data_IF_048311802429
#
_entry.id   IF_048311802429
#
_cell.length_a   1.000
_cell.length_b   1.000
_cell.length_c   1.000
_cell.angle_alpha   90.00
_cell.angle_beta   90.00
_cell.angle_gamma   90.00
#
_symmetry.space_group_name_H-M   'P 1'
#
loop_
_entity.id
_entity.type
_entity.pdbx_description
1 polymer ?
#
# COMPACT_ATOMS: atom_id res chain seq x y z
N UNK A 1 -51.32 14.04 -2.57
CA UNK A 1 -50.58 12.43 -2.67
C UNK A 1 -49.54 12.92 -3.67
N UNK A 2 -48.15 13.14 -2.51
CA UNK A 2 -46.77 13.83 -3.48
C UNK A 2 -45.57 13.89 -2.55
N UNK A 3 -45.93 13.35 -1.08
CA UNK A 3 -44.90 13.28 -0.68
C UNK A 3 -44.09 11.69 0.32
N UNK A 4 -44.62 10.57 0.27
CA UNK A 4 -44.09 9.68 0.05
C UNK A 4 -43.41 9.08 -1.00
N UNK A 5 -43.30 9.15 -2.18
CA UNK A 5 -42.71 8.83 -3.21
C UNK A 5 -41.34 9.54 -2.95
N UNK A 6 -40.79 10.19 -2.41
CA UNK A 6 -39.24 10.70 -2.40
C UNK A 6 -38.93 10.73 -1.20
N UNK A 7 -39.30 10.13 -0.11
CA UNK A 7 -38.67 9.69 0.75
C UNK A 7 -38.19 8.11 0.53
N UNK A 8 -39.24 7.32 -0.25
CA UNK A 8 -38.35 5.58 -0.75
C UNK A 8 -37.49 5.73 -1.64
N UNK A 9 -37.64 6.88 -2.73
CA UNK A 9 -36.52 6.73 -3.74
C UNK A 9 -35.18 7.41 -2.92
N UNK A 10 -35.07 8.09 -1.83
CA UNK A 10 -33.46 8.43 -1.06
C UNK A 10 -33.33 6.88 0.00
N UNK A 11 -34.30 6.25 0.46
CA UNK A 11 -34.56 5.16 0.96
C UNK A 11 -33.36 4.02 0.17
N UNK A 12 -33.94 3.80 -0.70
CA UNK A 12 -33.51 2.84 -2.12
C UNK A 12 -31.97 3.28 -2.51
N UNK A 13 -31.83 4.71 -2.73
CA UNK A 13 -30.56 5.36 -3.22
C UNK A 13 -29.68 4.79 -2.07
N UNK A 14 -29.55 5.50 -0.93
CA UNK A 14 -28.86 4.64 0.59
C UNK A 14 -28.74 3.27 0.37
N UNK A 15 -29.63 2.16 0.14
CA UNK A 15 -29.46 0.45 0.14
C UNK A 15 -28.74 0.79 -1.08
N UNK A 16 -28.78 1.41 -2.16
CA UNK A 16 -27.69 1.00 -3.06
C UNK A 16 -26.08 1.71 -2.97
N UNK A 17 -26.17 1.98 -2.16
CA UNK A 17 -24.98 3.03 -2.09
C UNK A 17 -24.40 1.98 -0.92
N UNK A 18 -25.05 0.96 -0.24
CA UNK A 18 -24.82 -0.08 1.05
C UNK A 18 -24.97 -1.31 0.04
N UNK A 19 -24.41 -1.21 -1.03
CA UNK A 19 -24.04 -2.75 -2.15
C UNK A 19 -22.50 -3.16 -1.60
N UNK A 20 -22.45 -3.81 -0.61
CA UNK A 20 -22.06 -5.02 0.13
C UNK A 20 -20.22 -4.26 -0.33
N UNK A 21 -19.98 -3.80 -0.02
CA UNK A 21 -17.87 -3.82 0.27
C UNK A 21 -18.07 -5.11 0.87
N UNK A 22 -17.82 -5.99 0.17
CA UNK A 22 -17.43 -7.23 0.84
C UNK A 22 -16.77 -7.32 1.68
N UNK A 23 -17.21 -7.56 3.31
CA UNK A 23 -16.42 -7.07 4.43
C UNK A 23 -14.96 -7.81 5.19
N UNK A 24 -14.65 -9.12 4.07
CA UNK A 24 -13.66 -9.69 4.73
C UNK A 24 -12.15 -8.75 3.81
N UNK A 25 -11.53 -8.08 4.62
CA UNK A 25 -10.69 -7.61 4.44
C UNK A 25 -9.55 -8.63 5.29
N UNK A 26 -9.70 -9.79 4.89
CA UNK A 26 -9.20 -10.87 4.91
C UNK A 26 -7.99 -11.01 4.15
N UNK A 27 -6.88 -10.29 4.26
CA UNK A 27 -5.27 -10.71 3.91
C UNK A 27 -4.67 -11.70 4.72
N UNK A 28 -3.79 -12.19 4.05
CA UNK A 28 -2.64 -13.08 5.09
C UNK A 28 -2.07 -12.43 6.03
N UNK A 29 -1.76 -12.61 7.05
CA UNK A 29 -0.84 -12.03 8.31
C UNK A 29 0.14 -11.12 7.88
N UNK A 30 0.04 -9.82 7.85
CA UNK A 30 1.32 -9.16 7.05
C UNK A 30 2.67 -8.95 7.83
N UNK A 31 2.28 -9.78 8.70
CA UNK A 31 3.86 -10.22 9.85
C UNK A 31 4.36 -11.39 8.79
N UNK A 32 3.47 -12.00 7.99
CA UNK A 32 4.75 -13.10 7.05
C UNK A 32 5.32 -12.30 5.67
N UNK A 33 5.13 -11.42 5.27
CA UNK A 33 5.63 -10.32 4.43
C UNK A 33 6.95 -9.54 5.41
N UNK A 34 7.65 -9.59 6.76
CA UNK A 34 8.53 -9.12 6.56
C UNK A 34 10.01 -10.30 6.91
N UNK A 35 10.98 -9.44 6.73
CA UNK A 35 12.39 -10.43 6.67
C UNK A 35 12.91 -9.67 7.43
N UNK A 36 13.37 -10.85 8.37
CA UNK A 36 14.48 -9.98 9.41
C UNK A 36 13.42 -9.54 11.26
N UNK A 37 13.87 -8.72 12.11
CA UNK A 37 13.57 -8.33 13.25
C UNK A 37 12.76 -7.20 13.00
N UNK A 38 11.39 -7.13 12.94
CA UNK A 38 10.85 -6.07 12.70
C UNK A 38 11.18 -4.60 13.90
N UNK A 39 11.26 -3.37 13.56
CA UNK A 39 11.35 -2.18 14.46
C UNK A 39 10.21 -2.30 14.02
N UNK A 40 8.86 -2.59 13.45
CA UNK A 40 7.54 -2.71 12.84
C UNK A 40 6.36 -2.40 13.82
N UNK A 41 5.55 -1.59 14.35
CA UNK A 41 4.37 -2.01 15.26
C UNK A 41 3.22 -1.80 14.14
N UNK A 42 2.81 -3.09 14.24
CA UNK A 42 1.63 -3.32 13.32
C UNK A 42 0.18 -3.20 14.18
N UNK A 43 -0.84 -2.37 14.11
CA UNK A 43 -2.06 -2.14 14.51
C UNK A 43 -3.05 -2.40 13.84
N UNK A 44 -4.19 -3.35 14.14
CA UNK A 44 -5.65 -3.52 14.10
C UNK A 44 -6.58 -2.84 14.26
N UNK A 45 -6.92 -1.32 13.72
CA UNK A 45 -8.22 -0.77 14.15
C UNK A 45 -9.60 -1.38 13.91
N UNK A 46 -10.35 -0.74 14.26
CA UNK A 46 -12.44 -1.02 14.21
C UNK A 46 -12.19 -1.42 13.12
N UNK A 47 -13.40 -2.25 12.15
CA UNK A 47 -13.31 -2.56 10.82
C UNK A 47 -12.12 -2.72 9.56
N UNK A 48 -11.82 -2.13 8.81
CA UNK A 48 -10.40 -2.28 7.53
C UNK A 48 -9.54 -1.32 7.79
N UNK A 49 -9.66 -0.75 8.84
CA UNK A 49 -8.69 0.53 9.41
C UNK A 49 -7.61 -0.57 9.91
N UNK A 50 -6.23 -0.70 9.12
CA UNK A 50 -5.00 -0.92 9.70
C UNK A 50 -3.91 0.12 9.25
N UNK A 51 -2.83 0.23 10.99
CA UNK A 51 -1.40 0.92 10.59
C UNK A 51 -0.15 0.15 11.06
N UNK A 52 1.07 0.19 9.99
CA UNK A 52 2.36 -0.24 9.94
C UNK A 52 2.92 0.67 10.07
N UNK A 53 3.58 1.09 11.43
CA UNK A 53 4.33 1.93 11.46
C UNK A 53 5.96 1.07 11.91
N UNK A 54 7.06 1.98 10.73
CA UNK A 54 8.90 1.60 10.78
C UNK A 54 9.20 2.81 11.39
N UNK A 55 10.25 2.93 12.05
CA UNK A 55 11.01 4.36 11.93
C UNK A 55 12.40 3.80 11.97
N UNK A 56 12.94 3.94 11.04
CA UNK A 56 13.93 3.26 10.10
C UNK A 56 14.97 4.38 9.06
N UNK A 57 15.69 4.30 8.96
CA UNK A 57 16.84 5.03 7.31
C UNK A 57 16.62 4.35 6.59
N UNK A 58 15.93 3.25 6.53
CA UNK A 58 15.97 1.89 5.08
C UNK A 58 14.32 1.44 5.18
N UNK A 59 13.34 2.22 4.25
CA UNK A 59 11.84 1.67 4.48
C UNK A 59 11.95 1.64 3.28
N UNK A 60 11.55 0.20 2.70
CA UNK A 60 11.96 -0.64 1.70
C UNK A 60 10.65 -1.70 1.58
N UNK A 61 9.60 -1.71 0.21
CA UNK A 61 8.58 -2.79 -0.26
C UNK A 61 9.83 -3.26 -1.66
N UNK A 62 9.61 -4.95 -1.65
CA UNK A 62 10.18 -5.65 -2.42
C UNK A 62 8.52 -6.24 -3.07
N UNK A 63 8.96 -5.82 -4.44
CA UNK A 63 7.25 -6.49 -5.14
C UNK A 63 8.02 -7.00 -5.89
N UNK A 64 6.37 -8.07 -6.22
CA UNK A 64 6.39 -9.17 -7.32
C UNK A 64 5.60 -8.71 -8.64
N UNK A 65 6.43 -9.53 -9.65
CA UNK A 65 5.64 -8.86 -11.16
C UNK A 65 4.51 -9.33 -11.25
N UNK A 66 3.93 -10.71 -10.17
CA UNK A 66 2.82 -11.55 -10.00
C UNK A 66 1.19 -10.22 -10.13
N UNK A 67 0.35 -10.07 -10.76
CA UNK A 67 -0.82 -9.43 -10.78
C UNK A 67 -0.29 -7.55 -10.30
N UNK A 68 1.04 -7.34 -11.10
CA UNK A 68 1.19 -6.30 -11.16
C UNK A 68 0.94 -4.90 -12.43
N UNK A 69 0.17 -4.23 -12.54
CA UNK A 69 0.15 -3.57 -13.61
C UNK A 69 1.06 -2.54 -14.38
N UNK A 70 2.52 -2.67 -13.03
CA UNK A 70 3.42 -1.25 -13.39
C UNK A 70 4.37 -2.33 -14.59
N UNK A 71 4.49 -0.91 -15.95
CA UNK A 71 5.41 -1.34 -16.61
C UNK A 71 6.92 -1.69 -16.02
N UNK A 72 7.15 -2.97 -16.78
CA UNK A 72 8.88 -2.94 -16.55
C UNK A 72 9.17 -3.62 -15.12
N UNK A 73 7.83 -4.25 -14.10
CA UNK A 73 8.21 -4.28 -13.09
C UNK A 73 8.95 -6.02 -12.99
N UNK A 74 9.96 -6.15 -12.32
CA UNK A 74 10.32 -7.79 -12.36
C UNK A 74 10.45 -8.17 -10.73
N UNK A 75 10.08 -9.48 -10.60
CA UNK A 75 10.57 -9.97 -9.21
C UNK A 75 11.58 -8.96 -8.65
N UNK A 76 11.69 -8.96 -7.31
CA UNK A 76 12.51 -8.06 -6.65
C UNK A 76 12.56 -6.34 -6.96
N UNK A 77 11.80 -5.78 -7.62
CA UNK A 77 11.82 -4.35 -8.12
C UNK A 77 11.46 -4.24 -6.70
N UNK A 78 11.70 -2.78 -6.47
CA UNK A 78 11.91 -2.09 -4.91
C UNK A 78 11.34 -0.86 -5.24
N UNK A 79 10.27 -0.40 -4.05
CA UNK A 79 9.91 1.10 -3.75
C UNK A 79 10.57 1.78 -2.67
N UNK A 80 11.19 2.65 -2.29
CA UNK A 80 11.73 2.91 -1.40
C UNK A 80 10.89 4.51 -0.43
N UNK A 81 11.20 4.39 0.46
CA UNK A 81 10.81 5.91 1.25
C UNK A 81 12.06 6.22 1.66
N UNK A 82 13.16 6.94 1.03
CA UNK A 82 14.54 8.10 1.25
C UNK A 82 15.18 8.25 -0.06
N UNK A 83 15.86 9.46 0.00
CA UNK A 83 16.60 9.70 -1.23
C UNK A 83 18.00 9.02 -1.47
N UNK A 84 17.63 7.78 -2.20
CA UNK A 84 19.02 7.15 -2.68
C UNK A 84 19.92 7.90 -2.97
N UNK A 85 20.41 9.19 -3.61
CA UNK A 85 21.58 9.74 -3.34
C UNK A 85 22.15 10.10 -2.18
N UNK A 86 21.55 10.01 -1.05
CA UNK A 86 22.36 10.13 0.04
C UNK A 86 23.03 8.79 0.63
N UNK A 87 24.56 9.25 0.93
CA UNK A 87 24.81 7.53 1.68
C UNK A 87 24.01 7.18 2.58
N UNK A 88 23.94 6.00 3.20
CA UNK A 88 23.51 5.25 4.05
C UNK A 88 23.74 5.74 5.24
N UNK A 89 24.58 6.69 5.77
CA UNK A 89 25.08 6.54 6.96
C UNK A 89 24.88 8.11 7.31
N UNK A 90 24.17 8.93 6.31
CA UNK A 90 23.59 10.21 6.35
C UNK A 90 22.29 10.33 6.18
N UNK A 91 21.30 9.14 6.49
CA UNK A 91 20.46 8.79 5.77
C UNK A 91 19.63 9.59 7.20
N UNK A 92 18.48 10.56 7.20
CA UNK A 92 17.89 10.62 8.49
C UNK A 92 17.04 9.57 8.38
N UNK A 93 16.56 8.88 9.55
CA UNK A 93 15.52 7.97 10.44
C UNK A 93 14.74 8.27 10.22
N UNK A 94 12.99 7.99 9.55
CA UNK A 94 12.22 8.51 8.92
C UNK A 94 10.90 7.05 10.00
N UNK A 95 10.34 7.74 10.42
CA UNK A 95 9.21 7.10 10.45
C UNK A 95 7.62 6.98 9.60
N UNK A 96 7.73 5.62 8.87
CA UNK A 96 6.68 5.72 7.50
C UNK A 96 5.69 4.84 8.14
N UNK A 97 4.11 5.02 7.81
CA UNK A 97 3.25 4.56 7.92
C UNK A 97 2.85 4.06 6.10
N UNK A 98 3.41 2.64 6.34
CA UNK A 98 3.02 2.19 4.88
C UNK A 98 1.58 1.96 4.56
N UNK A 99 0.39 2.07 5.30
CA UNK A 99 -0.54 2.06 4.55
C UNK A 99 -1.06 3.35 4.08
N UNK A 100 -0.66 4.26 4.29
CA UNK A 100 -0.74 5.96 3.58
C UNK A 100 0.14 6.19 3.03
N UNK A 101 1.83 5.73 3.63
CA UNK A 101 2.71 6.25 2.68
C UNK A 101 2.95 5.42 1.31
N UNK A 102 2.66 4.32 1.64
CA UNK A 102 3.49 3.21 0.15
C UNK A 102 1.58 3.00 -0.46
N UNK A 103 0.63 3.20 0.08
CA UNK A 103 -0.88 2.86 -0.27
C UNK A 103 -1.31 1.23 -0.07
N UNK A 104 -0.59 0.82 0.77
CA UNK A 104 -0.71 -0.62 1.17
C UNK A 104 -2.61 -0.89 1.16
N UNK A 105 -2.72 -1.51 0.17
CA UNK A 105 -4.37 -2.61 0.18
C UNK A 105 -4.54 -3.52 0.12
N UNK A 106 -5.44 -4.36 0.45
CA UNK A 106 -5.74 -5.80 0.35
C UNK A 106 -6.83 -5.77 -0.86
N UNK A 107 -6.52 -6.61 -1.37
CA UNK A 107 -7.50 -7.41 -2.41
C UNK A 107 -7.40 -8.62 -3.08
N UNK A 108 -8.22 -9.52 -2.91
CA UNK A 108 -8.49 -10.69 -2.85
C UNK A 108 -7.45 -11.32 -2.27
N UNK A 109 -7.22 -11.40 -1.24
CA UNK A 109 -6.63 -11.79 0.27
C UNK A 109 -5.15 -11.99 0.04
N UNK A 110 -4.36 -10.73 -1.18
CA UNK A 110 -3.24 -10.74 -1.13
C UNK A 110 -2.86 -9.00 -0.93
N UNK A 111 -1.70 -8.92 -0.78
CA UNK A 111 -1.22 -6.91 -0.39
C UNK A 111 -0.66 -6.47 -1.24
N UNK A 112 -0.82 -5.68 -2.31
CA UNK A 112 -0.77 -4.58 -2.58
C UNK A 112 -0.05 -3.37 -2.42
N UNK A 113 0.75 -2.82 -3.61
CA UNK A 113 1.21 -1.27 -2.69
C UNK A 113 0.64 -0.48 -4.31
N UNK A 114 0.29 0.53 -3.71
CA UNK A 114 -0.05 1.57 -4.44
C UNK A 114 0.18 2.81 -4.88
N UNK A 115 1.33 3.19 -3.62
CA UNK A 115 1.99 5.09 -3.78
C UNK A 115 3.29 4.24 -3.88
N UNK A 116 4.14 5.06 -4.35
CA UNK A 116 5.16 4.52 -5.06
C UNK A 116 6.51 6.40 -5.03
N UNK A 117 6.56 6.66 -3.06
CA UNK A 117 7.13 8.14 -2.84
C UNK A 117 8.62 8.74 -3.33
N UNK A 118 9.22 7.47 -3.96
CA UNK A 118 10.42 7.97 -4.26
C UNK A 118 10.51 6.93 -5.26
N UNK A 119 9.68 6.76 -5.93
CA UNK A 119 9.46 5.77 -6.92
C UNK A 119 9.77 4.29 -6.87
N UNK A 120 9.85 3.77 -8.44
CA UNK A 120 10.38 2.31 -8.57
C UNK A 120 11.99 2.06 -8.61
N UNK A 121 12.42 0.92 -8.44
CA UNK A 121 14.24 0.55 -8.75
C UNK A 121 14.02 -1.09 -9.21
N UNK A 122 14.16 -1.23 -10.75
CA UNK A 122 14.18 -2.42 -11.15
C UNK A 122 15.67 -3.27 -11.53
N UNK A 123 16.60 -2.81 -10.79
CA UNK A 123 17.66 -3.06 -10.68
C UNK A 123 18.66 -2.14 -12.13
N UNK A 124 17.82 -1.51 -12.80
CA UNK A 124 17.77 -1.17 -13.82
C UNK A 124 17.67 0.41 -13.79
N UNK A 125 18.74 1.45 -14.02
CA UNK A 125 17.81 2.79 -14.20
C UNK A 125 17.44 3.78 -13.33
N UNK A 126 17.32 4.77 -13.28
CA UNK A 126 17.06 6.20 -12.30
C UNK A 126 16.17 6.17 -12.00
N UNK A 127 15.52 6.31 -10.95
CA UNK A 127 14.61 6.39 -10.38
C UNK A 127 13.15 7.13 -11.07
N UNK A 128 11.87 6.76 -11.01
CA UNK A 128 10.76 7.41 -11.90
C UNK A 128 10.11 7.73 -10.69
N UNK A 129 10.10 8.82 -9.86
CA UNK A 129 9.09 8.79 -8.48
C UNK A 129 7.71 9.49 -8.76
N UNK A 130 7.94 10.42 -9.69
CA UNK A 130 6.66 11.71 -10.43
C UNK A 130 5.64 10.78 -11.30
N UNK A 131 5.92 9.70 -11.66
CA UNK A 131 5.78 8.90 -13.00
C UNK A 131 4.63 7.72 -12.44
N UNK A 132 4.69 7.33 -11.22
CA UNK A 132 4.18 6.37 -10.75
C UNK A 132 2.77 6.65 -9.96
N UNK A 133 2.43 7.62 -8.77
CA UNK A 133 1.95 7.87 -8.16
C UNK A 133 0.22 8.77 -9.01
N UNK A 134 -0.86 7.74 -8.35
CA UNK A 134 -2.21 8.12 -8.74
C UNK A 134 -2.66 7.89 -10.15
N UNK A 135 -1.98 6.89 -10.89
CA UNK A 135 -2.16 6.32 -12.16
C UNK A 135 -2.66 4.58 -11.60
N UNK A 136 -3.19 4.98 -11.02
CA UNK A 136 -3.61 3.58 -10.96
C UNK A 136 -3.00 2.04 -10.60
N UNK A 137 -1.11 2.62 -10.53
CA UNK A 137 -0.52 1.28 -10.60
C UNK A 137 -0.26 0.73 -9.28
N UNK A 138 -0.59 -0.32 -9.31
CA UNK A 138 -0.56 -1.77 -8.03
C UNK A 138 0.69 -2.77 -8.46
N UNK A 139 1.42 -2.86 -7.41
CA UNK A 139 2.04 -4.06 -7.75
C UNK A 139 1.63 -5.13 -6.29
N UNK A 140 1.92 -6.73 -6.44
CA UNK A 140 2.08 -7.19 -5.28
C UNK A 140 3.13 -7.47 -4.64
N UNK A 141 3.02 -7.33 -3.18
CA UNK A 141 3.93 -7.36 -2.24
C UNK A 141 4.83 -8.52 -2.27
N UNK A 142 5.89 -8.80 -2.05
CA UNK A 142 6.69 -10.01 -1.88
C UNK A 142 7.68 -9.71 -0.13
N UNK A 143 7.73 -8.87 0.04
CA UNK A 143 8.65 -8.05 2.06
C UNK A 143 8.43 -6.89 1.70
N UNK A 144 8.38 -6.35 2.73
CA UNK A 144 8.78 -5.11 3.89
C UNK A 144 9.92 -5.34 4.41
N UNK A 145 10.84 -4.27 4.37
CA UNK A 145 12.05 -4.15 5.08
C UNK A 145 12.26 -2.99 5.56
N UNK A 146 12.83 -3.20 7.21
CA UNK A 146 12.45 -1.85 8.26
C UNK A 146 14.01 -1.74 8.60
N UNK A 147 15.35 -1.18 8.38
CA UNK A 147 16.62 -1.24 8.83
C UNK A 147 17.46 -0.24 8.85
#
# INVERSE_FOLDING_TARGET
MCAAMKFLIFSMLFRLLLAECNHTCACEDINTLHSGKPDIVYEKGVGCSQSLKCTSAHNIISMSKELSNIPDVIDGSIALFYNPSIPRNERPVLTVEYFSDFGLVCEDGRWFVTKFPMGIHNGLGPFGADAMNGKGYKATIQYLSCN
#
